data_IF_473649485749
#
_entry.id   IF_473649485749
#
_cell.length_a   1.000
_cell.length_b   1.000
_cell.length_c   1.000
_cell.angle_alpha   90.00
_cell.angle_beta   90.00
_cell.angle_gamma   90.00
#
_symmetry.space_group_name_H-M   'P 1'
#
loop_
_entity.id
_entity.type
_entity.pdbx_description
1 polymer ?
#
# COMPACT_ATOMS: atom_id res chain seq x y z
N UNK A 1 -7.60 4.11 -7.62
CA UNK A 1 -7.86 3.19 -8.71
C UNK A 1 -6.73 2.97 -9.50
N UNK A 2 -5.75 2.14 -9.55
CA UNK A 2 -5.02 1.57 -10.07
C UNK A 2 -3.98 -0.15 -9.55
N UNK A 3 -4.85 -0.70 -9.17
CA UNK A 3 -4.89 -1.26 -7.44
C UNK A 3 -4.44 -2.56 -7.64
N UNK A 4 -4.91 -3.40 -8.49
CA UNK A 4 -4.46 -4.99 -8.67
C UNK A 4 -3.14 -5.21 -8.87
N UNK A 5 -2.33 -4.29 -9.36
CA UNK A 5 -1.28 -4.77 -9.93
C UNK A 5 0.29 -4.01 -8.75
N UNK A 6 -0.15 -2.94 -8.05
CA UNK A 6 -0.10 -2.30 -7.00
C UNK A 6 0.30 -2.92 -6.05
N UNK A 7 -0.54 -3.79 -5.85
CA UNK A 7 -1.03 -5.20 -4.51
C UNK A 7 -0.05 -6.61 -5.10
N UNK A 8 -0.32 -6.92 -6.51
CA UNK A 8 0.90 -7.65 -6.77
C UNK A 8 2.43 -7.55 -6.88
N UNK A 9 2.55 -6.39 -7.32
CA UNK A 9 4.26 -5.88 -6.83
C UNK A 9 4.77 -5.77 -5.24
N UNK A 10 3.42 -5.75 -4.35
CA UNK A 10 4.25 -5.86 -2.70
C UNK A 10 3.78 -6.98 -2.28
N UNK A 11 3.22 -8.46 -2.97
CA UNK A 11 2.99 -9.56 -3.07
C UNK A 11 4.22 -10.00 -3.50
N UNK A 12 4.97 -9.76 -4.94
CA UNK A 12 5.84 -10.48 -5.26
C UNK A 12 7.33 -9.79 -4.63
N UNK A 13 7.35 -9.27 -3.71
CA UNK A 13 8.42 -7.95 -3.31
C UNK A 13 9.10 -7.79 -4.24
N UNK A 14 8.57 -7.09 -5.46
CA UNK A 14 9.51 -6.73 -6.49
C UNK A 14 10.20 -5.56 -5.77
N UNK A 15 9.40 -4.24 -4.76
CA UNK A 15 9.72 -2.96 -4.25
C UNK A 15 11.26 -3.44 -3.74
N UNK A 16 10.83 -4.40 -2.80
CA UNK A 16 12.62 -4.78 -2.13
C UNK A 16 13.67 -5.19 -2.75
N UNK A 17 13.27 -6.34 -3.49
CA UNK A 17 14.66 -6.08 -4.27
C UNK A 17 15.08 -5.35 -5.28
N UNK A 18 14.43 -4.71 -5.77
CA UNK A 18 14.79 -3.43 -6.53
C UNK A 18 15.52 -2.55 -5.54
N UNK A 19 14.81 -2.10 -3.83
CA UNK A 19 15.38 -1.49 -3.10
C UNK A 19 17.13 -1.66 -2.64
N UNK A 20 17.06 -2.93 -2.27
CA UNK A 20 18.24 -4.08 -2.13
C UNK A 20 19.04 -4.02 -2.76
N UNK A 21 19.18 -3.85 -4.15
CA UNK A 21 20.18 -3.71 -5.28
C UNK A 21 20.57 -2.61 -5.26
N UNK A 22 19.76 -1.49 -4.66
CA UNK A 22 20.30 -0.37 -4.79
C UNK A 22 21.00 0.48 -6.03
N UNK A 23 20.57 0.18 -7.05
CA UNK A 23 20.95 0.99 -8.04
C UNK A 23 19.76 0.03 -9.39
N UNK A 24 20.12 0.89 -10.87
CA UNK A 24 18.54 0.23 -11.60
C UNK A 24 19.24 -1.15 -11.52
N UNK A 25 18.45 -2.24 -11.98
CA UNK A 25 18.13 -3.51 -11.89
C UNK A 25 17.88 -4.07 -13.76
N UNK A 26 18.65 -4.81 -14.42
CA UNK A 26 18.10 -5.55 -16.03
C UNK A 26 17.30 -6.48 -15.13
N UNK A 27 16.17 -6.45 -16.22
CA UNK A 27 15.07 -8.02 -16.21
C UNK A 27 15.79 -9.18 -16.29
N UNK A 28 16.47 -9.64 -16.26
CA UNK A 28 17.44 -10.94 -16.24
C UNK A 28 17.41 -11.16 -15.33
N UNK A 29 18.10 -10.08 -14.30
CA UNK A 29 18.60 -10.42 -13.15
C UNK A 29 17.39 -10.41 -11.66
N UNK A 30 16.71 -9.53 -12.13
CA UNK A 30 15.43 -9.43 -11.51
C UNK A 30 14.32 -10.81 -12.03
N UNK A 31 14.65 -11.11 -12.88
CA UNK A 31 14.18 -12.85 -13.25
C UNK A 31 14.28 -13.68 -12.43
N UNK A 32 16.13 -13.73 -12.15
CA UNK A 32 16.38 -14.68 -11.10
C UNK A 32 16.29 -14.48 -9.37
N UNK A 33 16.32 -13.38 -9.35
CA UNK A 33 15.98 -13.24 -7.86
C UNK A 33 14.74 -13.37 -7.93
N UNK A 34 13.74 -13.13 -8.63
CA UNK A 34 12.14 -13.34 -8.15
C UNK A 34 11.64 -15.05 -8.69
N UNK A 35 12.59 -15.55 -9.13
CA UNK A 35 12.29 -17.02 -9.53
C UNK A 35 12.46 -17.67 -8.79
N UNK A 36 12.69 -17.29 -6.54
CA UNK A 36 12.27 -18.19 -5.73
C UNK A 36 10.90 -17.98 -5.13
N UNK A 37 10.22 -17.17 -6.05
CA UNK A 37 8.92 -16.98 -5.64
C UNK A 37 7.80 -16.88 -6.70
N UNK A 38 8.20 -16.68 -7.58
CA UNK A 38 7.79 -16.99 -9.21
C UNK A 38 7.60 -18.18 -9.74
N UNK A 39 6.13 -18.92 -9.64
CA UNK A 39 6.52 -20.11 -10.46
C UNK A 39 7.20 -19.96 -11.89
N UNK A 40 8.10 -20.74 -12.06
CA UNK A 40 9.07 -20.95 -13.51
C UNK A 40 8.13 -20.53 -14.84
N UNK A 41 6.93 -21.33 -14.65
CA UNK A 41 5.90 -21.16 -16.00
C UNK A 41 5.26 -20.07 -15.98
N UNK A 42 5.24 -18.89 -15.14
CA UNK A 42 5.01 -17.70 -14.96
C UNK A 42 6.12 -16.70 -14.98
N UNK A 43 7.04 -16.15 -14.73
CA UNK A 43 7.93 -15.57 -15.32
C UNK A 43 8.75 -15.11 -16.19
N UNK A 44 8.13 -15.69 -17.62
CA UNK A 44 7.98 -15.44 -19.16
C UNK A 44 6.81 -14.19 -18.95
N UNK A 45 6.28 -13.91 -17.88
CA UNK A 45 4.96 -12.98 -18.31
C UNK A 45 5.62 -11.79 -17.71
N UNK A 46 6.69 -11.52 -16.33
CA UNK A 46 7.32 -10.91 -15.49
C UNK A 46 7.28 -9.54 -16.58
N UNK A 47 8.01 -9.43 -18.26
CA UNK A 47 7.79 -8.55 -18.55
C UNK A 47 6.93 -7.45 -18.90
N UNK A 48 5.71 -8.38 -18.43
CA UNK A 48 4.23 -7.68 -18.88
C UNK A 48 3.65 -6.72 -17.38
N UNK A 49 3.98 -7.03 -16.80
CA UNK A 49 4.05 -6.66 -15.33
C UNK A 49 4.79 -5.52 -14.79
N UNK A 50 6.31 -5.55 -15.12
CA UNK A 50 7.21 -4.76 -15.29
C UNK A 50 6.69 -3.47 -15.85
N UNK A 51 6.58 -3.85 -17.03
CA UNK A 51 5.86 -2.86 -18.13
C UNK A 51 4.63 -1.98 -17.51
N UNK A 52 3.90 -2.60 -16.93
CA UNK A 52 3.02 -2.16 -16.09
C UNK A 52 2.83 -1.23 -14.81
N UNK A 53 3.91 -1.81 -13.79
CA UNK A 53 4.43 -1.09 -12.79
C UNK A 53 5.03 0.34 -13.52
N UNK A 54 5.43 0.28 -14.34
CA UNK A 54 6.35 1.56 -14.92
C UNK A 54 4.93 2.49 -15.80
N UNK A 55 4.20 2.04 -16.57
CA UNK A 55 2.63 2.78 -16.98
C UNK A 55 2.33 3.51 -15.77
N UNK A 56 2.11 2.92 -13.84
CA UNK A 56 1.69 3.43 -13.21
C UNK A 56 2.12 4.42 -12.71
N UNK A 57 3.85 4.28 -12.93
CA UNK A 57 4.84 5.21 -12.26
C UNK A 57 4.92 4.52 -11.35
N UNK A 58 4.90 3.34 -10.63
CA UNK A 58 5.63 2.30 -9.89
C UNK A 58 6.96 2.54 -9.84
N UNK A 59 7.43 2.08 -11.14
CA UNK A 59 9.00 1.60 -11.75
C UNK A 59 9.15 2.88 -12.68
N UNK A 60 10.43 2.90 -12.54
CA UNK A 60 11.07 3.83 -13.55
C UNK A 60 11.60 2.66 -14.85
N UNK A 61 11.59 3.02 -15.82
CA UNK A 61 12.56 1.80 -16.94
C UNK A 61 13.42 2.88 -17.68
N UNK A 62 14.73 2.04 -17.32
CA UNK A 62 15.92 3.58 -18.21
C UNK A 62 16.03 2.08 -19.62
N UNK A 63 17.37 2.73 -20.27
CA UNK A 63 18.37 2.29 -21.13
C UNK A 63 18.03 0.58 -21.37
N UNK A 64 17.76 -0.27 -22.31
CA UNK A 64 17.91 -1.73 -22.08
C UNK A 64 17.45 -2.29 -21.07
N UNK A 65 16.05 -2.07 -21.01
CA UNK A 65 15.46 -2.90 -19.74
C UNK A 65 16.14 -3.17 -18.32
N UNK A 66 16.99 -1.76 -17.86
CA UNK A 66 17.03 -1.50 -16.66
C UNK A 66 15.90 -1.09 -15.70
N UNK A 67 15.30 -1.43 -14.84
CA UNK A 67 14.48 -0.63 -13.49
C UNK A 67 14.86 -0.14 -12.71
N UNK A 68 14.40 0.78 -12.25
CA UNK A 68 14.19 1.36 -10.62
C UNK A 68 12.91 1.60 -9.93
N UNK A 69 13.05 1.95 -8.75
CA UNK A 69 11.79 2.65 -7.95
C UNK A 69 11.56 3.92 -8.31
N UNK A 70 10.36 4.37 -8.78
CA UNK A 70 10.27 5.87 -8.27
C UNK A 70 10.63 6.11 -6.82
N UNK A 71 10.27 7.50 -6.54
CA UNK A 71 10.43 8.08 -5.34
C UNK A 71 9.43 7.73 -4.37
N UNK A 72 8.43 7.87 -5.24
CA UNK A 72 7.02 7.09 -4.52
C UNK A 72 6.80 5.91 -4.28
N UNK A 73 7.42 4.66 -5.04
CA UNK A 73 7.36 3.55 -4.26
C UNK A 73 8.48 3.18 -3.25
N UNK A 74 9.10 3.56 -2.87
CA UNK A 74 10.23 3.64 -1.64
C UNK A 74 9.23 2.91 -1.14
N UNK A 75 7.76 3.48 -0.74
CA UNK A 75 6.83 3.69 0.37
C UNK A 75 6.57 2.00 0.43
N UNK A 76 7.19 1.05 -0.92
CA UNK A 76 6.41 -0.18 -1.00
C UNK A 76 7.46 -1.37 -0.34
N UNK A 77 8.91 -0.43 0.26
CA UNK A 77 9.86 -1.43 0.59
C UNK A 77 9.40 -1.60 2.23
N UNK A 78 9.50 -3.14 2.70
CA UNK A 78 9.30 -3.71 3.58
C UNK A 78 10.23 -2.89 4.85
N UNK A 79 11.45 -2.39 4.99
CA UNK A 79 12.11 -2.05 6.11
C UNK A 79 12.42 -0.20 6.20
N UNK A 80 11.15 -0.03 5.30
CA UNK A 80 11.37 1.37 5.25
C UNK A 80 10.16 1.59 6.57
N UNK A 81 10.70 2.65 7.43
CA UNK A 81 10.04 2.78 8.54
C UNK A 81 8.54 3.27 7.99
N UNK A 82 8.28 4.08 7.42
CA UNK A 82 7.04 4.73 6.96
C UNK A 82 6.25 4.07 5.57
N UNK A 83 6.46 2.88 5.61
CA UNK A 83 6.03 2.24 4.11
C UNK A 83 4.58 2.07 4.65
N UNK A 84 3.74 2.11 3.45
CA UNK A 84 2.52 2.02 3.28
C UNK A 84 2.03 0.60 2.49
N UNK A 85 2.89 -0.63 2.65
CA UNK A 85 2.46 -2.08 2.32
C UNK A 85 0.88 -2.20 3.03
N UNK A 86 0.52 -2.09 4.28
CA UNK A 86 -0.21 -3.40 4.65
C UNK A 86 -1.39 -2.06 4.42
N UNK A 87 -1.47 -0.78 4.34
CA UNK A 87 -2.35 0.07 3.93
C UNK A 87 -2.85 -0.47 2.16
N UNK A 88 -1.87 -0.68 1.56
CA UNK A 88 -2.07 -1.46 0.20
C UNK A 88 -2.74 -2.74 0.11
N UNK A 89 -2.53 -3.58 1.03
CA UNK A 89 -2.96 -5.24 1.15
C UNK A 89 -4.02 -5.01 1.61
N UNK A 90 -4.55 -3.79 3.00
CA UNK A 90 -5.71 -3.07 3.70
C UNK A 90 -7.14 -2.81 2.24
N UNK A 91 -6.70 -2.14 1.91
CA UNK A 91 -7.18 -1.33 0.39
C UNK A 91 -7.93 -2.40 -0.45
N UNK A 92 -7.39 -3.41 -0.70
CA UNK A 92 -7.33 -4.33 -1.53
C UNK A 92 -8.30 -5.27 -1.27
N UNK A 93 -8.14 -5.62 0.42
CA UNK A 93 -8.91 -6.91 1.02
C UNK A 93 -10.38 -6.85 0.49
N UNK A 94 -10.63 -8.31 0.72
CA UNK A 94 -12.51 -8.22 0.04
C UNK A 94 -13.52 -7.83 0.74
N UNK A 95 -13.25 -7.40 1.80
CA UNK A 95 -14.30 -6.87 2.71
C UNK A 95 -14.13 -5.41 2.09
N UNK A 96 -12.96 -4.53 2.10
CA UNK A 96 -12.70 -3.48 1.59
C UNK A 96 -13.12 -3.11 0.39
N UNK A 97 -12.84 -4.08 -0.55
CA UNK A 97 -13.36 -4.34 -2.31
C UNK A 97 -14.91 -4.12 -2.17
N UNK A 98 -15.49 -4.85 -1.65
CA UNK A 98 -16.91 -5.00 -1.74
C UNK A 98 -17.84 -3.51 -1.63
N UNK A 99 -17.47 -3.15 -0.74
CA UNK A 99 -17.52 -1.71 -0.13
C UNK A 99 -17.89 -0.74 -1.68
N UNK A 100 -16.49 -0.85 -1.86
CA UNK A 100 -16.38 0.35 -3.47
C UNK A 100 -17.48 -0.21 -4.61
N UNK A 101 -18.00 -1.93 -4.51
CA UNK A 101 -18.63 -2.65 -5.75
C UNK A 101 -19.99 -2.08 -5.07
N UNK A 102 -20.53 -1.94 -4.06
CA UNK A 102 -22.10 -1.68 -3.22
C UNK A 102 -22.10 0.04 -3.27
N UNK A 103 -21.10 0.88 -4.22
CA UNK A 103 -21.67 1.97 -4.41
C UNK A 103 -22.89 2.73 -4.96
N UNK A 104 -23.30 2.07 -5.71
CA UNK A 104 -24.50 2.07 -6.78
C UNK A 104 -25.65 1.81 -5.83
N UNK A 105 -25.70 0.79 -5.05
CA UNK A 105 -26.71 -0.01 -4.15
C UNK A 105 -26.42 1.31 -3.28
N UNK A 106 -25.72 1.95 -2.59
CA UNK A 106 -25.33 2.94 -1.57
C UNK A 106 -26.05 4.39 -1.87
N UNK A 107 -26.14 4.65 -3.35
CA UNK A 107 -26.82 5.69 -4.00
C UNK A 107 -27.85 5.82 -4.05
N UNK A 108 -28.77 4.43 -4.01
CA UNK A 108 -29.68 4.16 -4.31
C UNK A 108 -31.13 3.75 -3.24
N UNK A 109 -30.13 3.89 -2.26
CA UNK A 109 -31.03 3.29 -0.82
C UNK A 109 -30.58 4.55 0.54
N UNK A 110 -31.11 4.16 1.51
CA UNK A 110 -30.93 5.18 2.76
C UNK A 110 -30.05 4.35 3.46
N UNK A 111 -28.81 3.75 2.66
CA UNK A 111 -27.99 3.69 4.10
C UNK A 111 -26.58 4.26 4.14
N UNK A 112 -26.20 4.40 5.47
CA UNK A 112 -25.51 5.16 5.99
C UNK A 112 -24.00 5.25 5.39
N UNK A 113 -23.35 4.29 5.05
CA UNK A 113 -22.21 4.13 4.13
C UNK A 113 -22.27 3.23 3.21
N UNK A 114 -21.23 3.23 1.86
CA UNK A 114 -21.08 1.75 1.10
C UNK A 114 -20.87 0.59 1.77
N UNK A 115 -20.09 1.14 2.54
CA UNK A 115 -19.55 -0.19 3.86
C UNK A 115 -20.52 -1.30 4.16
N UNK A 116 -22.03 -0.32 5.04
CA UNK A 116 -23.49 -0.62 5.35
C UNK A 116 -23.98 -1.25 4.35
N UNK A 117 -24.24 -0.47 3.33
CA UNK A 117 -25.20 -1.66 1.92
C UNK A 117 -24.35 -2.48 1.72
N UNK A 118 -23.20 -2.81 1.72
CA UNK A 118 -22.15 -4.47 1.29
C UNK A 118 -22.20 -5.21 2.50
N UNK A 119 -22.56 -4.90 3.66
CA UNK A 119 -22.34 -6.16 4.92
C UNK A 119 -23.20 -5.92 5.92
N UNK A 120 -24.21 -4.63 5.72
CA UNK A 120 -25.54 -5.12 6.84
C UNK A 120 -25.12 -4.42 7.85
N UNK A 121 -23.83 -3.45 8.24
CA UNK A 121 -23.32 -3.52 9.39
C UNK A 121 -22.03 -2.27 9.26
N UNK A 122 -21.85 -1.35 10.17
CA UNK A 122 -20.87 -0.57 10.32
C UNK A 122 -19.49 -0.83 10.03
N UNK A 123 -18.74 0.10 9.64
CA UNK A 123 -17.07 -0.53 9.28
C UNK A 123 -16.52 -0.99 10.36
N UNK A 124 -16.98 -0.25 11.80
CA UNK A 124 -16.58 -0.38 13.25
C UNK A 124 -16.61 -2.09 13.83
N UNK A 125 -17.96 -1.91 13.76
CA UNK A 125 -18.60 -3.13 14.38
C UNK A 125 -18.54 -4.54 13.31
N UNK A 126 -17.74 -3.96 12.15
CA UNK A 126 -17.17 -5.34 11.40
C UNK A 126 -15.72 -5.99 11.35
N UNK A 127 -14.89 -4.69 11.55
CA UNK A 127 -13.90 -4.85 11.94
C UNK A 127 -13.43 -5.34 13.39
N UNK A 128 -14.18 -4.74 14.80
CA UNK A 128 -14.24 -5.45 15.60
C UNK A 128 -14.15 -6.78 15.56
N UNK A 129 -14.93 -7.77 14.98
CA UNK A 129 -14.59 -8.69 15.32
C UNK A 129 -13.42 -9.51 14.06
N UNK A 130 -12.61 -8.91 13.61
CA UNK A 130 -11.63 -9.58 13.05
C UNK A 130 -10.21 -8.71 13.19
N UNK A 131 -9.94 -9.37 14.36
CA UNK A 131 -8.60 -8.46 15.12
C UNK A 131 -7.68 -8.26 14.32
N UNK A 132 -7.59 -9.25 13.45
CA UNK A 132 -6.27 -8.80 12.48
C UNK A 132 -5.94 -7.98 11.64
N UNK A 133 -7.11 -7.41 11.00
CA UNK A 133 -7.51 -6.73 9.85
C UNK A 133 -7.53 -5.65 11.27
N UNK A 134 -8.02 -5.44 11.72
CA UNK A 134 -8.10 -4.10 13.19
C UNK A 134 -6.77 -3.70 13.62
N UNK A 135 -5.76 -4.53 13.75
CA UNK A 135 -4.24 -4.35 13.62
C UNK A 135 -3.66 -3.41 12.80
N UNK A 136 -3.80 -4.24 11.42
CA UNK A 136 -3.17 -4.04 10.53
C UNK A 136 -3.93 -2.35 10.23
N UNK A 137 -5.04 -2.15 10.23
CA UNK A 137 -5.59 -0.68 10.23
C UNK A 137 -5.12 0.26 11.48
N UNK A 138 -5.09 0.11 12.74
CA UNK A 138 -4.50 0.61 13.85
C UNK A 138 -2.65 1.12 13.60
N UNK A 139 -1.84 -0.14 12.77
CA UNK A 139 -0.65 0.49 12.94
C UNK A 139 0.02 1.18 11.39
N UNK A 140 -1.16 1.23 10.19
CA UNK A 140 -0.99 1.98 9.27
C UNK A 140 -1.37 3.32 9.69
N UNK A 141 -2.68 3.38 10.41
CA UNK A 141 -2.94 4.90 10.74
C UNK A 141 -1.82 5.28 11.48
N UNK A 142 -0.79 4.61 12.41
CA UNK A 142 0.24 4.97 13.24
C UNK A 142 1.14 5.84 11.80
N UNK A 143 1.48 5.10 10.82
CA UNK A 143 2.59 5.23 10.07
C UNK A 143 2.16 6.48 9.37
N UNK A 144 0.98 6.31 9.18
CA UNK A 144 0.32 7.74 7.98
C UNK A 144 0.87 8.83 9.19
N UNK A 145 -0.02 9.07 10.08
CA UNK A 145 0.66 10.03 11.44
C UNK A 145 1.66 10.27 11.76
N UNK A 146 2.73 9.49 11.39
CA UNK A 146 3.80 9.84 11.98
C UNK A 146 4.55 10.59 10.62
N UNK A 147 4.26 9.95 9.50
CA UNK A 147 4.62 10.38 7.94
C UNK A 147 3.97 11.77 7.89
N UNK A 148 2.95 12.18 8.36
CA UNK A 148 2.21 13.36 8.41
C UNK A 148 3.43 14.66 9.52
N UNK A 149 3.19 13.92 10.54
CA UNK A 149 3.89 14.71 11.14
C UNK A 149 5.39 15.15 10.97
N UNK A 150 5.85 14.08 10.48
CA UNK A 150 7.65 14.48 10.10
C UNK A 150 7.76 15.04 8.69
N UNK A 151 6.80 14.87 7.39
CA UNK A 151 6.95 15.84 6.33
C UNK A 151 6.41 17.01 6.90
N UNK A 152 5.47 17.58 7.65
CA UNK A 152 4.74 19.11 8.45
C UNK A 152 5.35 19.65 9.06
N UNK A 153 6.71 19.93 9.32
CA UNK A 153 7.23 20.55 10.62
C UNK A 153 5.96 21.01 11.36
N UNK A 154 5.11 21.97 10.38
CA UNK A 154 4.09 22.53 11.50
C UNK A 154 3.33 22.40 12.74
N UNK A 155 2.72 20.75 11.85
CA UNK A 155 2.00 19.69 13.00
C UNK A 155 2.65 19.49 13.90
N UNK A 156 4.02 18.94 14.10
CA UNK A 156 5.30 18.85 15.12
C UNK A 156 5.27 19.87 16.05
N UNK A 157 5.25 21.04 15.55
CA UNK A 157 5.32 22.28 16.11
C UNK A 157 3.86 22.27 17.36
N UNK A 158 2.88 22.27 16.85
CA UNK A 158 1.55 21.77 17.49
C UNK A 158 0.98 21.03 18.80
N UNK A 159 1.58 19.99 17.82
CA UNK A 159 1.56 18.23 18.76
C UNK A 159 2.55 18.51 20.10
N UNK A 160 3.38 19.32 19.69
CA UNK A 160 4.69 19.89 21.27
C UNK A 160 4.44 20.71 21.91
N UNK A 161 3.53 21.50 21.59
CA UNK A 161 2.97 22.58 22.07
C UNK A 161 1.76 21.90 23.37
N UNK A 162 0.81 21.47 22.78
CA UNK A 162 -0.32 20.44 23.29
C UNK A 162 0.04 19.54 24.57
N UNK A 163 1.22 19.24 24.43
CA UNK A 163 2.12 18.20 25.15
C UNK A 163 2.13 18.99 26.23
N UNK A 164 2.88 20.49 26.61
CA UNK A 164 3.48 21.26 27.28
C UNK A 164 2.24 21.80 28.02
N UNK A 165 1.01 22.25 27.12
CA UNK A 165 -0.02 22.71 27.89
C UNK A 165 -0.94 21.29 28.53
N UNK A 166 -0.28 20.23 28.76
CA UNK A 166 -0.97 18.99 29.53
C UNK A 166 -0.02 18.89 30.92
N UNK A 167 0.93 19.61 31.00
CA UNK A 167 1.91 19.49 32.00
C UNK A 167 1.78 20.54 32.98
N UNK A 168 0.82 21.62 32.78
CA UNK A 168 0.35 22.90 33.44
C UNK A 168 -0.44 22.44 34.22
N UNK A 169 -1.40 21.16 33.87
CA UNK A 169 -2.90 21.56 35.36
C UNK A 169 -2.97 20.13 35.68
#
# INVERSE_FOLDING_TARGET
MSSSALRCAVQLDISNVLYKYGKPMHLSYLSTELSLIIDPSKISFLPNLMRFLVHYGILEQHDHDYYSLTPSSRFLVKDEPFNLRSLVLFAHDPSTQKAWFELGTYYKNDFPTAFHAAHGKPFWDYFSKEPKLGDIFNDEMEIICLNVVSTYPIIRDQTMNRNKTRSIC
#
